data_IF_634869399187
#
_entry.id   IF_634869399187
#
_cell.length_a   1.000
_cell.length_b   1.000
_cell.length_c   1.000
_cell.angle_alpha   90.00
_cell.angle_beta   90.00
_cell.angle_gamma   90.00
#
_symmetry.space_group_name_H-M   'P 1'
#
loop_
_entity.id
_entity.type
_entity.pdbx_description
1 polymer ?
#
# COMPACT_ATOMS: atom_id res chain seq x y z
N UNK A 1 -11.74 -26.49 8.58
CA UNK A 1 -10.75 -25.45 9.67
C UNK A 1 -11.66 -24.01 9.97
N UNK A 2 -11.82 -23.52 11.06
CA UNK A 2 -12.71 -22.57 11.77
C UNK A 2 -12.05 -21.26 11.56
N UNK A 3 -13.17 -20.83 11.31
CA UNK A 3 -12.61 -19.29 11.38
C UNK A 3 -11.76 -18.33 11.86
N UNK A 4 -12.34 -18.98 13.36
CA UNK A 4 -11.55 -18.24 14.35
C UNK A 4 -9.78 -18.05 14.48
N UNK A 5 -9.19 -19.04 13.27
CA UNK A 5 -7.59 -19.02 14.00
C UNK A 5 -7.65 -17.74 12.67
N UNK A 6 -8.33 -17.51 12.02
CA UNK A 6 -7.81 -16.74 10.26
C UNK A 6 -8.20 -15.02 10.88
N UNK A 7 -8.69 -14.76 11.89
CA UNK A 7 -9.07 -13.28 12.41
C UNK A 7 -8.69 -13.10 13.13
N UNK A 8 -8.44 -12.04 13.35
CA UNK A 8 -7.78 -11.19 14.12
C UNK A 8 -9.12 -10.13 15.04
N UNK A 9 -9.49 -10.87 16.76
CA UNK A 9 -10.60 -9.96 16.98
C UNK A 9 -10.44 -8.48 16.97
N UNK A 10 -11.34 -7.48 16.97
CA UNK A 10 -11.31 -6.41 17.40
C UNK A 10 -12.75 -6.05 18.40
N UNK A 11 -12.26 -6.70 19.52
CA UNK A 11 -13.13 -7.08 20.20
C UNK A 11 -13.06 -5.80 21.68
N UNK A 12 -11.94 -5.44 22.14
CA UNK A 12 -11.47 -4.98 23.01
C UNK A 12 -10.16 -4.08 22.77
N UNK A 13 -10.22 -3.09 23.77
CA UNK A 13 -8.97 -1.94 23.64
C UNK A 13 -7.43 -2.51 23.39
N UNK A 14 -7.12 -3.67 23.98
CA UNK A 14 -5.76 -3.95 23.71
C UNK A 14 -5.45 -4.96 22.61
N UNK A 15 -6.79 -5.65 22.09
CA UNK A 15 -6.48 -5.88 20.48
C UNK A 15 -6.45 -4.93 19.39
N UNK A 16 -7.40 -4.03 19.63
CA UNK A 16 -7.72 -3.03 18.89
C UNK A 16 -5.94 -1.59 18.95
N UNK A 17 -5.43 -2.16 19.90
CA UNK A 17 -3.96 -1.57 20.14
C UNK A 17 -3.10 -2.24 19.02
N UNK A 18 -3.11 -3.60 19.55
CA UNK A 18 -1.77 -4.50 18.85
C UNK A 18 -2.01 -4.10 17.04
N UNK A 19 -3.64 -4.05 16.69
CA UNK A 19 -3.77 -4.26 15.44
C UNK A 19 -3.66 -2.77 14.73
N UNK A 20 -3.56 -1.77 15.54
CA UNK A 20 -3.10 -0.66 15.19
C UNK A 20 -1.47 -0.11 15.23
N UNK A 21 -0.94 -0.65 16.16
CA UNK A 21 0.61 -0.62 15.99
C UNK A 21 1.08 -1.77 15.20
N UNK A 22 0.43 -3.00 14.80
CA UNK A 22 0.93 -3.39 13.23
C UNK A 22 0.88 -2.81 12.40
N UNK A 23 0.26 -1.92 11.82
CA UNK A 23 -0.43 -1.37 11.12
C UNK A 23 0.73 -0.06 10.69
N UNK A 24 0.80 0.69 11.92
CA UNK A 24 1.48 1.98 11.94
C UNK A 24 2.64 1.62 12.08
N UNK A 25 3.53 0.90 12.39
CA UNK A 25 5.11 0.25 12.41
C UNK A 25 5.14 -0.14 11.15
N UNK A 26 4.44 -1.02 10.24
CA UNK A 26 4.43 -1.18 9.00
C UNK A 26 4.67 -0.55 8.18
N UNK A 27 3.46 0.67 8.33
CA UNK A 27 3.70 1.73 7.07
C UNK A 27 5.03 2.87 7.62
N UNK A 28 5.21 2.86 8.63
CA UNK A 28 6.45 4.08 8.88
C UNK A 28 7.44 3.39 8.24
N UNK A 29 7.58 2.01 8.49
CA UNK A 29 8.44 1.35 7.36
C UNK A 29 8.84 1.84 6.47
N UNK A 30 7.67 1.13 5.73
CA UNK A 30 7.45 1.37 4.10
C UNK A 30 7.31 2.83 4.10
N UNK A 31 6.99 3.54 4.67
CA UNK A 31 7.07 5.15 4.20
C UNK A 31 8.95 5.53 4.09
N UNK A 32 9.89 5.34 5.14
CA UNK A 32 11.41 5.40 5.45
C UNK A 32 11.62 4.49 3.99
N UNK A 33 11.50 3.55 3.23
CA UNK A 33 11.81 3.05 2.59
C UNK A 33 11.25 3.92 1.16
N UNK A 34 10.29 4.55 0.96
CA UNK A 34 9.47 5.04 -0.18
C UNK A 34 10.24 6.61 -0.44
N UNK A 35 10.33 7.20 1.36
CA UNK A 35 11.80 8.57 0.96
C UNK A 35 12.43 8.13 0.25
N UNK A 36 13.17 6.94 0.55
CA UNK A 36 14.80 6.43 0.16
C UNK A 36 14.52 6.52 -1.50
N UNK A 37 13.50 5.61 -1.67
CA UNK A 37 13.59 5.18 -3.71
C UNK A 37 13.45 6.88 -3.90
N UNK A 38 12.22 7.62 -3.51
CA UNK A 38 12.19 8.92 -3.76
C UNK A 38 12.98 9.58 -3.89
N UNK A 39 14.23 10.05 -2.96
CA UNK A 39 15.60 10.07 -3.24
C UNK A 39 16.68 9.93 -4.46
N UNK A 40 16.61 8.91 -4.45
CA UNK A 40 17.38 8.26 -5.67
C UNK A 40 16.09 8.39 -7.07
N UNK A 41 15.27 7.84 -7.53
CA UNK A 41 14.49 8.44 -8.12
C UNK A 41 14.95 10.29 -8.55
N UNK A 42 14.49 11.39 -7.68
CA UNK A 42 15.07 12.53 -8.02
C UNK A 42 16.11 12.64 -8.77
N UNK A 43 17.14 12.06 -7.95
CA UNK A 43 18.61 12.18 -8.54
C UNK A 43 18.71 11.29 -9.96
N UNK A 44 17.59 10.48 -10.65
CA UNK A 44 17.84 10.10 -11.80
C UNK A 44 16.90 11.36 -12.33
N UNK A 45 15.49 11.66 -12.46
CA UNK A 45 14.85 12.70 -12.71
C UNK A 45 16.07 14.11 -12.87
N UNK A 46 16.85 14.74 -12.36
CA UNK A 46 17.45 15.64 -12.46
C UNK A 46 18.96 15.69 -13.07
N UNK A 47 19.26 14.09 -13.08
CA UNK A 47 20.26 13.66 -14.11
C UNK A 47 19.88 13.95 -15.64
N UNK A 48 18.76 13.42 -16.02
CA UNK A 48 18.09 13.16 -17.06
C UNK A 48 17.50 14.13 -17.94
N UNK A 49 17.01 15.53 -17.18
CA UNK A 49 16.59 16.20 -16.76
C UNK A 49 16.91 17.12 -18.58
N UNK A 50 16.10 17.14 -19.46
CA UNK A 50 16.24 17.94 -20.83
C UNK A 50 16.85 17.03 -21.62
N UNK A 51 16.58 15.73 -21.25
CA UNK A 51 17.10 14.81 -22.38
C UNK A 51 15.46 14.50 -22.84
N UNK A 52 15.40 13.38 -23.93
CA UNK A 52 14.15 13.18 -24.41
C UNK A 52 13.67 11.75 -23.72
N UNK A 53 14.75 11.04 -23.62
CA UNK A 53 14.78 9.89 -23.29
C UNK A 53 15.32 9.23 -21.86
N UNK A 54 15.02 8.47 -21.22
CA UNK A 54 15.40 7.96 -20.73
C UNK A 54 15.64 6.11 -20.71
N UNK A 55 16.92 5.52 -19.86
CA UNK A 55 16.94 4.21 -20.38
C UNK A 55 16.17 3.48 -19.24
N UNK A 56 15.49 2.47 -20.15
CA UNK A 56 13.99 1.70 -19.97
C UNK A 56 14.63 0.50 -18.30
N UNK A 57 15.23 0.54 -18.46
CA UNK A 57 16.28 -0.58 -17.19
C UNK A 57 16.07 0.25 -15.84
N UNK A 58 16.18 1.60 -15.71
CA UNK A 58 16.54 2.47 -15.03
C UNK A 58 15.01 2.84 -14.53
N UNK A 59 14.14 2.82 -15.33
CA UNK A 59 12.34 3.25 -15.34
C UNK A 59 12.11 2.05 -14.52
N UNK A 60 12.57 0.73 -15.07
CA UNK A 60 11.77 -1.11 -14.24
C UNK A 60 12.44 -0.70 -13.25
N UNK A 61 13.72 -0.59 -12.93
CA UNK A 61 13.82 -1.03 -11.35
C UNK A 61 12.98 -0.16 -10.29
N UNK A 62 13.61 1.36 -10.62
CA UNK A 62 12.71 2.21 -9.90
C UNK A 62 11.24 1.85 -9.93
N UNK A 63 10.36 1.69 -10.72
CA UNK A 63 8.82 1.03 -10.76
C UNK A 63 8.69 0.28 -9.75
N UNK A 64 9.73 -0.93 -10.11
CA UNK A 64 9.84 -2.23 -9.19
C UNK A 64 9.60 -1.86 -7.67
N UNK A 65 11.29 -1.23 -7.05
CA UNK A 65 11.52 -0.80 -5.96
C UNK A 65 10.27 0.43 -5.22
N UNK A 66 9.71 0.89 -6.08
CA UNK A 66 8.16 1.75 -5.57
C UNK A 66 7.13 1.24 -5.44
N UNK A 67 6.82 0.68 -6.56
CA UNK A 67 5.08 -0.19 -6.90
C UNK A 67 5.28 -1.39 -5.69
N UNK A 68 6.46 -2.58 -5.52
CA UNK A 68 6.40 -3.33 -4.63
C UNK A 68 5.92 -2.33 -2.68
N UNK A 69 6.32 -0.83 -2.59
CA UNK A 69 6.25 -0.73 -1.25
C UNK A 69 4.98 0.20 -1.34
N UNK A 70 4.43 0.79 -2.27
CA UNK A 70 3.33 1.06 -2.74
C UNK A 70 1.82 0.14 -2.93
N UNK A 71 1.98 -1.02 -3.11
CA UNK A 71 1.29 -2.13 -3.08
C UNK A 71 0.97 -2.65 -1.81
N UNK A 72 2.07 -2.78 -1.05
CA UNK A 72 1.84 -3.11 0.60
C UNK A 72 1.67 -2.12 1.57
N UNK A 73 1.25 -0.69 1.29
CA UNK A 73 1.09 0.36 1.88
C UNK A 73 -0.61 0.44 1.72
N UNK A 74 -1.37 0.28 0.22
CA UNK A 74 -2.54 -0.25 0.16
C UNK A 74 -3.29 -1.10 0.81
N UNK A 75 -2.26 -2.55 0.75
CA UNK A 75 -3.24 -3.18 1.41
C UNK A 75 -3.14 -2.77 2.78
N UNK A 76 -2.02 -2.17 3.54
CA UNK A 76 -2.20 -2.01 5.00
C UNK A 76 -2.97 -0.62 5.33
N UNK A 77 -3.83 -0.14 4.57
CA UNK A 77 -4.26 1.46 4.60
C UNK A 77 -5.63 1.20 4.08
N UNK A 78 -5.84 0.79 2.90
CA UNK A 78 -6.95 0.49 2.17
C UNK A 78 -7.71 -0.99 1.84
N UNK A 79 -6.86 -2.39 2.37
CA UNK A 79 -7.87 -3.27 2.12
C UNK A 79 -9.26 -3.33 3.10
N UNK A 80 -10.32 -4.13 2.53
CA UNK A 80 -11.42 -4.42 3.15
C UNK A 80 -11.29 -5.95 3.66
N UNK A 81 -10.68 -6.94 2.75
CA UNK A 81 -10.88 -8.60 3.21
C UNK A 81 -10.98 -8.79 4.54
N UNK A 82 -11.85 -9.66 4.75
CA UNK A 82 -12.16 -10.21 5.88
C UNK A 82 -10.80 -10.74 6.86
N UNK A 83 -10.12 -11.43 6.41
CA UNK A 83 -9.08 -12.09 6.94
C UNK A 83 -7.48 -11.57 6.76
N UNK A 84 -7.63 -10.45 5.60
CA UNK A 84 -6.39 -9.24 6.08
C UNK A 84 -6.45 -8.47 6.60
N UNK A 85 -5.42 -7.53 7.48
CA UNK A 85 -5.15 -6.30 8.24
C UNK A 85 -5.41 -5.32 7.32
N UNK A 86 -6.13 -3.81 7.91
CA UNK A 86 -5.51 -2.79 7.37
C UNK A 86 -6.33 -1.58 8.39
N UNK A 87 -6.34 -0.88 7.74
CA UNK A 87 -6.91 0.77 8.84
C UNK A 87 -8.00 1.09 8.16
N UNK A 88 -8.78 0.52 6.93
CA UNK A 88 -9.42 0.87 6.26
C UNK A 88 -11.01 -0.07 6.87
N UNK A 89 -10.40 -1.31 7.41
CA UNK A 89 -11.06 -2.51 7.94
C UNK A 89 -10.98 -2.31 9.16
N UNK A 90 -10.29 -1.91 10.06
CA UNK A 90 -10.47 -1.19 11.59
C UNK A 90 -11.84 -0.30 11.55
N UNK A 91 -11.51 0.76 11.04
CA UNK A 91 -12.54 1.61 10.92
C UNK A 91 -13.75 1.23 10.64
N UNK A 92 -13.88 0.50 9.40
CA UNK A 92 -15.58 -0.05 9.34
C UNK A 92 -15.81 -1.00 10.06
N UNK A 93 -15.21 -1.75 11.05
CA UNK A 93 -15.30 -2.64 11.99
C UNK A 93 -15.68 -1.78 13.22
N UNK A 94 -14.96 -0.99 13.87
CA UNK A 94 -15.19 -0.21 15.10
C UNK A 94 -16.35 0.50 15.12
N UNK A 95 -16.73 1.69 13.58
CA UNK A 95 -17.90 1.91 13.43
C UNK A 95 -18.94 1.12 13.73
N UNK A 96 -19.13 0.02 13.06
CA UNK A 96 -20.22 -1.15 13.24
C UNK A 96 -20.64 -1.21 14.67
N UNK A 97 -19.37 -1.32 15.49
CA UNK A 97 -19.60 -1.49 16.59
C UNK A 97 -20.37 -0.47 17.58
N UNK A 98 -19.77 0.68 17.37
CA UNK A 98 -20.37 1.87 18.11
C UNK A 98 -21.85 1.83 17.35
N UNK A 99 -22.40 1.98 16.51
CA UNK A 99 -23.72 1.98 15.44
C UNK A 99 -24.32 0.65 16.54
N UNK A 100 -23.99 -0.15 17.19
CA UNK A 100 -24.76 -1.53 17.79
C UNK A 100 -24.56 -0.99 19.16
N UNK A 101 -24.30 0.23 19.72
CA UNK A 101 -24.47 1.16 21.31
C UNK A 101 -22.63 0.48 21.68
N UNK A 102 -22.11 0.24 21.28
CA UNK A 102 -20.47 -0.60 21.85
C UNK A 102 -19.66 0.93 21.81
N UNK A 103 -19.20 1.28 22.58
CA UNK A 103 -18.21 2.56 22.79
C UNK A 103 -17.21 2.68 23.66
N UNK A 104 -16.78 1.38 23.96
CA UNK A 104 -15.47 1.01 24.59
C UNK A 104 -14.44 1.43 23.94
N UNK A 105 -14.31 1.84 23.03
CA UNK A 105 -13.14 1.76 22.03
C UNK A 105 -13.63 3.21 20.88
N UNK A 106 -12.38 4.56 21.22
CA UNK A 106 -12.88 5.39 20.95
C UNK A 106 -12.60 5.80 19.13
N UNK A 107 -13.35 6.22 18.63
CA UNK A 107 -13.44 6.83 16.84
C UNK A 107 -12.98 7.87 16.06
N UNK A 108 -12.09 8.10 16.08
CA UNK A 108 -12.48 9.53 15.91
C UNK A 108 -12.97 9.78 14.47
N UNK A 109 -13.63 11.19 14.62
CA UNK A 109 -14.44 11.59 13.18
C UNK A 109 -13.71 11.78 11.81
N UNK A 110 -13.75 11.28 10.74
CA UNK A 110 -13.12 11.44 9.69
C UNK A 110 -13.65 12.74 9.07
N UNK A 111 -12.23 13.55 8.89
CA UNK A 111 -13.17 14.47 8.16
C UNK A 111 -13.34 14.07 6.66
N UNK A 112 -14.06 14.94 6.07
CA UNK A 112 -14.60 14.64 4.17
C UNK A 112 -13.09 14.36 3.61
N UNK A 113 -12.17 14.97 3.49
CA UNK A 113 -10.52 14.88 3.08
C UNK A 113 -9.99 12.90 3.23
N UNK A 114 -10.37 12.85 4.78
CA UNK A 114 -9.74 11.82 5.08
C UNK A 114 -10.41 10.23 4.47
N UNK A 115 -12.18 10.97 4.46
CA UNK A 115 -13.07 9.50 3.87
C UNK A 115 -12.65 9.41 2.69
N UNK A 116 -12.79 10.48 2.18
CA UNK A 116 -11.84 10.20 0.25
C UNK A 116 -10.95 9.66 0.20
N UNK A 117 -9.60 9.59 0.99
CA UNK A 117 -8.71 9.50 1.00
C UNK A 117 -8.80 7.68 1.39
N UNK A 118 -9.78 7.22 2.08
CA UNK A 118 -9.77 5.88 2.71
C UNK A 118 -10.21 5.42 1.92
N UNK A 119 -11.69 5.82 0.87
CA UNK A 119 -12.66 5.32 -0.37
C UNK A 119 -11.33 4.93 -1.74
N UNK A 120 -10.59 6.07 -1.82
CA UNK A 120 -9.18 5.97 -2.84
C UNK A 120 -8.56 4.90 -2.56
N UNK A 121 -7.78 4.74 -1.47
CA UNK A 121 -6.83 4.14 -1.06
C UNK A 121 -7.41 2.50 -1.14
N UNK A 122 -8.63 2.42 -1.08
CA UNK A 122 -9.26 1.06 -0.95
C UNK A 122 -9.24 0.53 -2.33
N UNK A 123 -10.08 1.74 -3.54
CA UNK A 123 -9.87 1.48 -5.14
C UNK A 123 -8.44 0.74 -5.33
N UNK A 124 -7.31 1.73 -5.00
CA UNK A 124 -6.21 1.52 -5.96
C UNK A 124 -5.89 0.66 -4.54
N UNK A 125 -6.57 -0.01 -3.76
CA UNK A 125 -5.83 -1.36 -3.17
C UNK A 125 -6.62 -2.67 -4.77
N UNK A 126 -7.23 -2.40 -4.90
CA UNK A 126 -8.08 -3.37 -6.22
C UNK A 126 -7.28 -3.47 -7.59
N UNK A 127 -7.11 -1.43 -8.06
CA UNK A 127 -6.46 -1.24 -8.90
C UNK A 127 -5.02 -2.25 -8.55
N UNK A 128 -4.10 -1.67 -8.37
CA UNK A 128 -3.01 -2.60 -7.88
C UNK A 128 -2.77 -4.38 -7.91
N UNK A 129 -3.78 -4.54 -7.57
CA UNK A 129 -3.70 -6.13 -7.25
C UNK A 129 -4.56 -6.97 -8.28
N UNK A 130 -5.09 -6.42 -9.37
CA UNK A 130 -5.82 -6.91 -9.89
C UNK A 130 -5.33 -6.25 -11.30
N UNK A 131 -5.91 -7.06 -12.54
CA UNK A 131 -5.92 -6.48 -13.94
C UNK A 131 -7.43 -5.55 -14.16
N UNK A 132 -7.80 -4.73 -14.25
CA UNK A 132 -9.00 -4.82 -14.94
C UNK A 132 -9.63 -4.77 -15.84
N UNK A 133 -10.81 -5.30 -16.54
CA UNK A 133 -10.95 -5.57 -17.86
C UNK A 133 -11.49 -4.13 -18.46
N UNK A 134 -11.54 -2.67 -17.35
CA UNK A 134 -11.64 -1.65 -18.05
C UNK A 134 -10.79 -1.28 -18.33
N UNK A 135 -8.97 -1.46 -18.54
CA UNK A 135 -7.86 -0.95 -18.95
C UNK A 135 -8.43 -1.47 -20.55
N UNK A 136 -8.30 -2.96 -20.90
CA UNK A 136 -8.61 -3.91 -21.88
C UNK A 136 -9.65 -2.75 -23.02
N UNK A 137 -11.01 -2.64 -22.35
CA UNK A 137 -12.00 -2.32 -23.16
C UNK A 137 -11.32 -0.18 -23.34
N UNK A 138 -10.65 0.06 -22.91
CA UNK A 138 -10.07 1.66 -23.26
C UNK A 138 -8.85 1.06 -23.92
N UNK A 139 -7.92 0.42 -24.04
CA UNK A 139 -7.09 -0.53 -25.00
C UNK A 139 -7.53 -0.46 -26.36
N UNK A 140 -8.55 -0.84 -26.36
CA UNK A 140 -9.40 -1.06 -27.48
C UNK A 140 -10.13 -0.03 -28.34
N UNK A 141 -10.64 0.91 -27.47
CA UNK A 141 -11.01 2.07 -27.76
C UNK A 141 -9.87 2.91 -28.70
N UNK A 142 -9.06 2.58 -28.30
CA UNK A 142 -7.28 3.18 -28.94
C UNK A 142 -6.96 2.46 -30.14
N UNK A 143 -7.30 1.47 -30.37
CA UNK A 143 -6.79 0.50 -31.47
C UNK A 143 -8.25 0.93 -32.25
N UNK A 144 -9.49 1.16 -32.01
CA UNK A 144 -10.05 1.74 -32.57
C UNK A 144 -10.17 3.04 -33.89
N UNK A 145 -9.46 4.28 -32.44
CA UNK A 145 -8.93 5.03 -32.75
C UNK A 145 -8.17 5.32 -33.88
N UNK A 146 -7.43 4.17 -33.99
CA UNK A 146 -5.54 4.10 -34.77
C UNK A 146 -4.66 4.81 -33.93
N UNK A 147 -4.73 4.81 -32.95
CA UNK A 147 -3.60 5.30 -31.58
C UNK A 147 -3.04 4.38 -30.83
N UNK A 148 -3.39 2.67 -31.11
CA UNK A 148 -2.39 2.22 -30.65
C UNK A 148 -3.03 0.65 -31.49
N UNK A 149 -1.65 -0.42 -31.23
CA UNK A 149 -2.04 -0.92 -32.35
C UNK A 149 -1.87 -2.70 -31.47
N UNK A 150 -2.72 -3.85 -31.61
CA UNK A 150 -2.97 -4.79 -30.74
C UNK A 150 -2.57 -6.25 -31.64
N UNK A 151 -0.86 -6.23 -31.94
CA UNK A 151 -0.54 -7.16 -32.86
C UNK A 151 -1.19 -8.93 -32.38
N UNK A 152 -2.38 -9.54 -32.77
CA UNK A 152 -2.69 -11.23 -32.40
C UNK A 152 -2.18 -12.29 -33.18
N UNK A 153 -1.35 -11.67 -34.11
CA UNK A 153 -0.73 -12.83 -35.09
C UNK A 153 0.30 -11.94 -35.94
N UNK A 154 1.60 -12.29 -35.70
CA UNK A 154 2.18 -12.44 -34.71
C UNK A 154 1.78 -12.06 -33.17
N UNK A 155 2.19 -12.50 -32.13
CA UNK A 155 1.46 -12.03 -30.88
C UNK A 155 3.09 -11.43 -30.99
N UNK A 156 3.09 -9.95 -30.90
CA UNK A 156 4.46 -9.47 -30.84
C UNK A 156 4.84 -8.99 -28.84
N UNK A 157 6.06 -9.28 -28.42
CA UNK A 157 6.14 -9.40 -27.11
C UNK A 157 6.91 -7.91 -27.19
N UNK A 158 7.07 -6.79 -26.55
CA UNK A 158 7.62 -5.67 -26.95
C UNK A 158 8.20 -5.20 -25.75
N UNK A 159 9.73 -5.48 -25.64
CA UNK A 159 10.64 -5.19 -24.94
C UNK A 159 11.11 -3.35 -25.23
N UNK A 160 11.30 -2.66 -24.50
CA UNK A 160 11.19 -1.65 -24.95
C UNK A 160 12.90 -0.92 -24.08
N UNK A 161 13.46 -0.22 -24.92
CA UNK A 161 15.27 0.05 -24.44
C UNK A 161 14.88 1.23 -23.79
N UNK A 162 14.09 2.29 -24.08
CA UNK A 162 13.92 3.82 -23.42
C UNK A 162 12.45 4.06 -23.24
N UNK A 163 12.28 4.88 -22.16
CA UNK A 163 10.87 5.46 -21.81
C UNK A 163 11.26 7.10 -22.23
N UNK A 164 10.43 7.67 -22.45
CA UNK A 164 10.14 9.17 -22.34
C UNK A 164 10.76 10.26 -21.27
N UNK A 165 10.93 10.89 -21.14
CA UNK A 165 11.83 11.53 -19.82
C UNK A 165 10.43 11.63 -19.13
N UNK A 166 8.86 12.65 -19.79
CA UNK A 166 7.89 13.10 -19.41
C UNK A 166 7.22 12.10 -18.36
N UNK A 167 7.16 10.64 -19.57
CA UNK A 167 6.86 9.56 -18.50
C UNK A 167 7.88 8.86 -17.65
N UNK A 168 8.69 9.18 -17.14
CA UNK A 168 9.35 8.65 -16.20
C UNK A 168 9.70 9.83 -14.93
N UNK A 169 9.13 11.24 -15.08
CA UNK A 169 9.30 12.33 -14.56
C UNK A 169 7.62 12.28 -14.03
N UNK A 170 6.25 11.49 -14.20
CA UNK A 170 5.01 11.50 -13.88
C UNK A 170 5.46 10.07 -12.73
N UNK A 171 6.64 9.25 -13.45
CA UNK A 171 6.66 8.23 -11.86
C UNK A 171 7.06 8.97 -10.58
N UNK A 172 7.94 9.99 -11.01
CA UNK A 172 8.40 10.86 -9.62
C UNK A 172 7.10 11.50 -9.10
N UNK A 173 6.30 12.44 -9.84
CA UNK A 173 5.69 12.88 -9.27
C UNK A 173 4.27 12.00 -8.73
N UNK A 174 3.68 11.01 -9.39
CA UNK A 174 2.99 10.63 -9.20
C UNK A 174 3.73 9.71 -7.29
N UNK A 175 4.86 9.35 -7.01
CA UNK A 175 5.18 8.43 -6.01
C UNK A 175 5.56 9.91 -4.75
N UNK A 176 5.57 10.47 -5.49
CA UNK A 176 5.79 11.63 -4.26
C UNK A 176 4.09 12.20 -3.72
N UNK A 177 3.13 12.46 -4.57
CA UNK A 177 1.53 12.46 -4.37
C UNK A 177 1.34 11.23 -3.56
N UNK A 178 1.48 10.15 -3.91
CA UNK A 178 1.42 9.00 -3.00
C UNK A 178 1.59 8.89 -1.78
N UNK A 179 3.43 9.40 -1.63
CA UNK A 179 3.89 9.49 -0.14
C UNK A 179 2.66 10.51 0.77
N UNK A 180 2.68 11.91 0.43
CA UNK A 180 1.56 12.36 0.84
C UNK A 180 0.30 12.54 1.30
N UNK A 181 -0.47 11.70 0.54
CA UNK A 181 -1.49 11.30 0.45
C UNK A 181 -1.44 9.69 1.40
N UNK A 182 -0.46 8.92 1.84
CA UNK A 182 -0.27 7.78 2.52
C UNK A 182 0.07 8.35 4.17
N UNK A 183 0.89 9.55 4.10
CA UNK A 183 1.11 9.88 5.52
C UNK A 183 0.07 11.07 5.99
N UNK A 184 -0.90 11.06 4.96
CA UNK A 184 -2.34 11.78 6.25
C UNK A 184 -3.12 10.89 6.64
N UNK A 185 -3.43 9.62 6.21
CA UNK A 185 -3.97 8.48 6.57
C UNK A 185 -3.05 8.20 7.49
N UNK A 186 -2.03 7.64 7.58
CA UNK A 186 -1.07 7.03 8.45
C UNK A 186 -0.94 8.61 9.65
N UNK A 187 -0.87 9.43 9.90
CA UNK A 187 -1.14 10.64 11.33
C UNK A 187 -2.47 10.14 11.54
N UNK A 188 -3.38 10.14 11.16
CA UNK A 188 -4.44 10.08 11.33
C UNK A 188 -5.02 8.74 11.80
N UNK A 189 -4.55 7.74 11.75
CA UNK A 189 -4.45 6.43 12.39
C UNK A 189 -3.54 6.56 13.91
N UNK A 190 -2.28 7.35 14.00
CA UNK A 190 -1.46 7.85 14.92
C UNK A 190 -2.89 8.23 15.95
N UNK A 191 -3.20 9.19 15.66
CA UNK A 191 -3.91 9.96 16.48
C UNK A 191 -5.36 9.18 17.25
N UNK A 192 -6.06 8.05 16.54
CA UNK A 192 -6.81 7.13 16.72
C UNK A 192 -6.00 6.45 17.90
N UNK A 193 -4.82 5.70 17.59
CA UNK A 193 -3.62 5.03 18.19
C UNK A 193 -3.85 5.92 19.23
N UNK A 194 -3.17 6.86 19.94
CA UNK A 194 -3.08 8.03 20.97
C UNK A 194 -4.24 7.68 21.47
N UNK A 195 -5.29 8.36 20.89
CA UNK A 195 -6.76 8.13 21.94
C UNK A 195 -6.63 6.95 22.74
N UNK A 196 -6.76 5.53 21.86
CA UNK A 196 -6.86 4.25 22.55
C UNK A 196 -5.29 3.91 23.81
N UNK A 197 -4.14 4.61 23.61
CA UNK A 197 -3.34 4.49 24.82
C UNK A 197 -3.90 5.76 25.63
N UNK A 198 -4.01 6.71 25.56
CA UNK A 198 -5.01 7.46 26.55
C UNK A 198 -3.30 8.33 26.80
N UNK A 199 -2.59 8.05 25.56
CA UNK A 199 -1.12 9.33 26.23
C UNK A 199 -0.81 9.46 24.78
N UNK A 200 0.19 10.84 24.95
CA UNK A 200 1.13 10.77 24.09
C UNK A 200 2.25 9.38 23.45
N UNK A 201 2.19 9.07 22.04
CA UNK A 201 3.12 7.57 21.79
C UNK A 201 3.93 8.67 20.83
N UNK A 202 5.05 7.90 21.14
CA UNK A 202 6.59 7.99 20.87
C UNK A 202 6.45 7.17 19.70
N UNK A 203 7.46 7.58 18.09
CA UNK A 203 7.71 6.08 17.39
C UNK A 203 9.43 6.62 16.92
N UNK A 204 9.83 6.21 17.81
CA UNK A 204 11.67 5.97 17.77
C UNK A 204 12.02 5.07 16.50
N UNK A 205 12.89 5.46 15.85
CA UNK A 205 13.43 4.49 15.15
C UNK A 205 14.93 3.93 15.62
N UNK A 206 14.79 2.30 16.02
CA UNK A 206 15.73 1.80 16.68
C UNK A 206 16.47 1.07 15.45
N UNK A 207 17.44 0.56 15.51
CA UNK A 207 18.51 0.73 14.67
C UNK A 207 19.14 -0.45 15.62
N UNK A 208 19.53 -1.73 15.19
CA UNK A 208 20.31 -2.85 15.39
C UNK A 208 21.06 -3.52 14.15
N UNK A 209 22.35 -3.96 14.98
CA UNK A 209 23.03 -4.89 14.55
C UNK A 209 22.68 -6.19 14.41
N UNK A 210 22.11 -6.85 15.26
CA UNK A 210 21.52 -7.55 15.34
C UNK A 210 20.93 -8.42 13.91
N UNK A 211 21.45 -9.22 13.33
CA UNK A 211 20.79 -9.55 12.09
C UNK A 211 19.50 -9.96 12.12
N UNK A 212 18.75 -10.28 11.10
CA UNK A 212 17.27 -10.45 11.47
C UNK A 212 17.61 -12.23 10.64
N UNK A 213 17.16 -12.87 11.35
CA UNK A 213 16.99 -14.60 11.51
C UNK A 213 15.88 -14.92 11.18
N UNK A 214 16.08 -16.52 10.86
CA UNK A 214 15.00 -17.46 10.35
C UNK A 214 13.57 -17.25 10.91
N UNK A 215 13.96 -16.82 12.37
CA UNK A 215 12.64 -17.26 13.51
C UNK A 215 11.63 -16.02 13.64
N UNK A 216 12.10 -14.83 12.64
CA UNK A 216 11.25 -13.24 12.33
C UNK A 216 10.23 -14.70 11.13
N UNK A 217 10.91 -15.47 10.41
CA UNK A 217 9.80 -16.18 9.53
C UNK A 217 8.64 -17.50 10.24
N UNK A 218 8.93 -17.52 11.62
CA UNK A 218 8.27 -18.65 11.73
C UNK A 218 6.72 -18.53 11.63
N UNK A 219 6.61 -17.45 12.25
CA UNK A 219 5.04 -16.60 12.83
C UNK A 219 4.67 -16.76 11.03
N UNK A 220 5.09 -15.98 9.98
CA UNK A 220 4.57 -16.40 8.94
C UNK A 220 4.33 -17.66 7.95
N UNK A 221 5.42 -18.44 8.29
CA UNK A 221 4.96 -19.81 8.10
C UNK A 221 4.06 -20.54 8.39
N UNK A 222 3.71 -20.57 9.75
CA UNK A 222 2.46 -20.79 10.87
C UNK A 222 0.90 -20.22 10.09
N UNK A 223 1.40 -19.11 9.52
CA UNK A 223 -0.15 -18.19 9.15
C UNK A 223 -0.17 -19.17 7.72
N UNK A 224 0.87 -18.89 7.00
CA UNK A 224 0.73 -19.73 5.44
C UNK A 224 0.21 -20.89 5.15
N UNK A 225 0.80 -21.44 6.52
CA UNK A 225 0.05 -23.05 6.04
C UNK A 225 -1.49 -22.93 7.15
N UNK A 226 -1.80 -22.27 7.84
CA UNK A 226 -3.45 -21.82 8.29
C UNK A 226 -3.93 -20.98 6.80
N UNK A 227 -3.20 -20.70 6.31
CA UNK A 227 -3.92 -20.03 4.77
C UNK A 227 -4.37 -20.77 3.89
N UNK A 228 -3.79 -22.46 3.97
CA UNK A 228 -3.61 -23.17 2.98
C UNK A 228 -2.78 -23.15 2.03
N UNK A 229 -1.51 -22.27 2.07
CA UNK A 229 -0.57 -21.95 1.46
C UNK A 229 0.41 -23.42 1.89
N UNK A 230 0.84 -24.33 0.99
CA UNK A 230 1.70 -25.31 0.87
C UNK A 230 2.90 -24.67 1.33
N UNK A 231 3.97 -24.94 2.21
CA UNK A 231 5.30 -24.35 2.22
C UNK A 231 5.85 -25.22 1.80
N UNK A 232 7.29 -25.36 1.17
CA UNK A 232 7.90 -26.32 0.63
C UNK A 232 9.14 -26.02 1.34
#
# INVERSE_FOLDING_TARGET
MNQEDKQFPLDSKKNCCIYLCRIISSCELCMDKMKSYNTELKEYVDKYKGQDTVPYKIYSEMTDKTYNVISYLVNLLGDSQKVSISYFKYREHIRKRVKKGNTDIPLLEATEEISQLLTQFNRERNWLNHIPESLLIEELKRVDEGKMEFPMNPVEITHYNYVTYEYFNNLYLSNCEFYSRARKLIQFAKKEYSMLMECSILYPRVYSDKPIDIEKSIAAKESAKKQGIKIE
#
